data_IF_549831114268
#
_entry.id   IF_549831114268
#
_cell.length_a   1.000
_cell.length_b   1.000
_cell.length_c   1.000
_cell.angle_alpha   90.00
_cell.angle_beta   90.00
_cell.angle_gamma   90.00
#
_symmetry.space_group_name_H-M   'P 1'
#
loop_
_entity.id
_entity.type
_entity.pdbx_description
1 polymer ?
#
# COMPACT_ATOMS: atom_id res chain seq x y z
N UNK A 1 -9.72 12.14 -13.30
CA UNK A 1 -10.34 12.35 -14.28
C UNK A 1 -11.84 13.01 -14.67
N UNK A 2 -13.35 12.18 -14.13
CA UNK A 2 -14.36 13.43 -14.97
C UNK A 2 -14.04 14.31 -14.37
N UNK A 3 -13.85 14.51 -12.97
CA UNK A 3 -14.04 15.52 -11.88
C UNK A 3 -12.96 16.95 -12.16
N UNK A 4 -11.90 16.34 -13.38
CA UNK A 4 -10.87 17.15 -13.41
C UNK A 4 -9.65 17.32 -12.68
N UNK A 5 -9.02 18.39 -12.28
CA UNK A 5 -7.66 18.49 -11.17
C UNK A 5 -8.11 19.36 -10.32
N UNK A 6 -7.62 19.66 -9.09
CA UNK A 6 -7.64 20.31 -8.45
C UNK A 6 -7.28 21.71 -8.45
N UNK A 7 -7.86 22.73 -8.16
CA UNK A 7 -6.81 24.14 -8.28
C UNK A 7 -5.45 24.19 -7.61
N UNK A 8 -4.75 24.66 -8.57
CA UNK A 8 -3.34 24.46 -7.75
C UNK A 8 -2.62 23.15 -7.98
N UNK A 9 -3.22 22.28 -8.49
CA UNK A 9 -2.30 20.93 -8.97
C UNK A 9 -0.64 21.23 -10.03
N UNK A 10 0.00 20.78 -9.42
CA UNK A 10 0.98 21.04 -9.39
C UNK A 10 2.00 22.33 -9.04
N UNK A 11 1.50 23.15 -8.71
CA UNK A 11 1.87 24.62 -7.92
C UNK A 11 1.81 24.90 -7.40
N UNK A 12 0.62 24.13 -6.03
CA UNK A 12 0.91 24.41 -4.45
C UNK A 12 1.21 23.45 -4.00
N UNK A 13 1.42 23.45 -3.03
CA UNK A 13 1.90 22.15 -1.98
C UNK A 13 0.40 21.37 -1.59
N UNK A 14 0.11 20.57 -1.89
CA UNK A 14 -0.68 19.51 -1.79
C UNK A 14 -0.81 18.50 -0.34
N UNK A 15 0.40 18.56 0.22
CA UNK A 15 0.86 17.91 1.50
C UNK A 15 -0.28 17.64 2.50
N UNK A 16 -0.49 16.78 3.86
CA UNK A 16 -1.77 16.57 4.12
C UNK A 16 -1.25 17.60 5.65
N UNK A 17 -2.51 18.56 5.34
CA UNK A 17 -2.38 19.40 6.71
C UNK A 17 -2.16 18.61 8.22
N UNK A 18 -2.57 17.64 8.43
CA UNK A 18 -1.84 16.97 9.63
C UNK A 18 -1.55 15.66 9.67
N UNK A 19 -0.18 15.36 9.29
CA UNK A 19 0.59 13.98 9.63
C UNK A 19 -0.09 13.24 10.40
N UNK A 20 -0.21 13.01 11.72
CA UNK A 20 0.04 12.76 12.78
C UNK A 20 -1.85 11.73 12.66
N UNK A 21 -2.45 12.79 12.04
CA UNK A 21 -4.14 12.00 11.57
C UNK A 21 -3.73 11.09 11.13
N UNK A 22 -3.01 11.26 9.59
CA UNK A 22 -2.92 10.07 8.51
C UNK A 22 -2.24 9.09 9.20
N UNK A 23 -1.20 8.99 9.64
CA UNK A 23 -0.71 7.94 10.68
C UNK A 23 -1.60 7.11 11.52
N UNK A 24 -2.19 7.68 12.12
CA UNK A 24 -3.43 7.36 13.07
C UNK A 24 -4.40 6.53 12.08
N UNK A 25 -4.98 7.05 11.17
CA UNK A 25 -5.44 6.35 10.29
C UNK A 25 -4.85 5.04 9.27
N UNK A 26 -3.22 5.24 9.21
CA UNK A 26 -3.12 4.03 8.59
C UNK A 26 -2.37 3.10 9.76
N UNK A 27 -2.37 3.11 10.73
CA UNK A 27 -2.18 2.43 12.01
C UNK A 27 -4.04 1.37 12.05
N UNK A 28 -4.90 2.40 12.10
CA UNK A 28 -6.32 1.75 12.68
C UNK A 28 -6.29 0.96 10.98
N UNK A 29 -6.67 1.29 9.98
CA UNK A 29 -6.21 -0.02 8.73
C UNK A 29 -5.25 -0.94 8.94
N UNK A 30 -4.07 -0.95 9.25
CA UNK A 30 -3.21 -2.31 9.61
C UNK A 30 -3.93 -2.90 10.54
N UNK A 31 -4.36 -2.72 11.58
CA UNK A 31 -4.71 -3.56 12.75
C UNK A 31 -6.41 -3.92 12.49
N UNK A 32 -7.11 -3.19 11.36
CA UNK A 32 -8.67 -3.74 10.87
C UNK A 32 -8.42 -4.11 10.23
N UNK A 33 -7.47 -5.01 9.48
CA UNK A 33 -7.33 -5.60 8.06
C UNK A 33 -6.49 -7.00 8.39
N UNK A 34 -5.89 -6.97 9.50
CA UNK A 34 -5.79 -8.65 10.34
C UNK A 34 -7.12 -8.81 10.44
N UNK A 35 -8.42 -8.43 10.53
CA UNK A 35 -9.51 -9.05 10.48
C UNK A 35 -10.33 -8.71 9.16
N UNK A 36 -10.12 -8.27 8.80
CA UNK A 36 -9.87 -8.31 7.07
C UNK A 36 -9.50 -9.48 6.14
N UNK A 37 -8.16 -10.09 6.64
CA UNK A 37 -8.04 -10.69 5.44
C UNK A 37 -8.00 -12.46 6.95
N UNK A 38 -7.89 -12.65 7.79
CA UNK A 38 -8.02 -13.58 8.44
C UNK A 38 -9.40 -13.74 8.91
N UNK A 39 -9.98 -12.92 9.02
CA UNK A 39 -11.58 -13.46 9.48
C UNK A 39 -12.20 -13.32 7.99
N UNK A 40 -11.61 -13.22 6.20
CA UNK A 40 -12.12 -13.59 5.65
C UNK A 40 -11.88 -15.45 5.03
N UNK A 41 -10.89 -16.09 6.19
CA UNK A 41 -11.80 -17.79 6.37
C UNK A 41 -12.88 -17.74 7.23
N UNK A 42 -13.48 -16.67 7.89
CA UNK A 42 -14.73 -17.48 8.40
C UNK A 42 -14.54 -18.42 9.48
N UNK A 43 -13.19 -18.88 10.30
CA UNK A 43 -12.70 -19.93 10.77
C UNK A 43 -12.11 -19.50 11.89
N UNK A 44 -11.62 -19.84 13.17
CA UNK A 44 -10.28 -19.78 13.84
C UNK A 44 -9.65 -20.52 13.87
N UNK A 45 -8.69 -20.77 12.72
CA UNK A 45 -7.73 -21.86 13.06
C UNK A 45 -6.47 -21.55 12.55
N UNK A 46 -5.56 -22.41 11.72
CA UNK A 46 -4.10 -22.35 11.35
C UNK A 46 -4.01 -20.96 10.26
N UNK A 47 -5.02 -21.31 9.05
CA UNK A 47 -5.11 -20.80 8.23
C UNK A 47 -5.45 -19.48 8.61
N UNK A 48 -6.32 -18.71 9.51
CA UNK A 48 -6.20 -17.39 9.38
C UNK A 48 -5.08 -16.70 10.47
N UNK A 49 -4.69 -18.27 11.05
CA UNK A 49 -3.01 -17.35 11.78
C UNK A 49 -1.95 -17.05 10.52
N UNK A 50 -2.34 -18.10 9.81
CA UNK A 50 -1.18 -17.61 8.77
C UNK A 50 -2.02 -16.67 7.82
N UNK A 51 -2.67 -16.37 7.63
CA UNK A 51 -3.46 -14.62 6.81
C UNK A 51 -3.19 -14.06 7.81
N UNK A 52 -2.94 -14.09 9.19
CA UNK A 52 -2.34 -12.84 9.96
C UNK A 52 -1.06 -12.23 9.83
N UNK A 53 -0.14 -13.84 9.75
CA UNK A 53 1.31 -13.66 9.55
C UNK A 53 1.50 -13.14 8.58
N UNK A 54 0.76 -13.46 7.05
CA UNK A 54 1.22 -12.89 5.95
C UNK A 54 0.78 -11.47 5.68
N UNK A 55 -0.09 -11.13 6.28
CA UNK A 55 -0.42 -9.40 5.98
C UNK A 55 0.33 -8.64 7.09
N UNK A 56 0.85 -9.00 7.62
CA UNK A 56 1.98 -8.56 8.95
C UNK A 56 3.58 -8.53 7.96
N UNK A 57 3.62 -9.75 7.97
CA UNK A 57 5.04 -9.75 6.63
C UNK A 57 5.02 -8.59 5.33
N UNK A 58 3.68 -8.87 4.56
CA UNK A 58 3.74 -8.17 3.18
C UNK A 58 3.63 -6.51 3.77
N UNK A 59 3.02 -6.15 4.96
CA UNK A 59 2.72 -4.73 5.32
C UNK A 59 3.90 -3.98 5.58
N UNK A 60 4.74 -4.85 6.22
CA UNK A 60 6.14 -4.64 6.39
C UNK A 60 7.18 -4.47 5.51
N UNK A 61 7.45 -5.74 4.51
CA UNK A 61 7.78 -5.54 3.82
C UNK A 61 7.55 -4.54 2.61
N UNK A 62 6.64 -4.14 2.40
CA UNK A 62 6.22 -3.20 1.29
C UNK A 62 6.27 -1.43 1.74
N UNK A 63 6.27 -1.38 3.54
CA UNK A 63 6.40 -0.04 3.93
C UNK A 63 8.05 0.12 3.67
N UNK A 64 8.41 -0.68 4.03
CA UNK A 64 10.31 -0.84 3.63
C UNK A 64 10.68 -0.83 2.75
N UNK A 65 10.21 -1.26 1.82
CA UNK A 65 10.53 -1.29 0.01
C UNK A 65 10.18 0.15 -0.34
N UNK A 66 9.01 0.63 0.19
CA UNK A 66 8.96 1.84 -0.68
C UNK A 66 9.45 2.88 0.24
N UNK A 67 9.70 3.41 1.66
CA UNK A 67 10.82 3.61 2.04
C UNK A 67 12.49 3.80 1.46
N UNK A 68 12.82 2.64 0.90
CA UNK A 68 13.83 2.68 0.15
C UNK A 68 13.81 3.01 -1.27
N UNK A 69 12.56 2.77 -2.44
CA UNK A 69 12.75 3.54 -3.21
C UNK A 69 12.17 4.77 -3.33
N UNK A 70 11.94 4.91 -2.33
CA UNK A 70 11.60 6.64 -2.01
C UNK A 70 12.92 7.48 -1.65
N UNK A 71 13.59 6.50 -0.75
CA UNK A 71 15.01 7.18 -0.45
C UNK A 71 15.85 7.31 -1.89
N UNK A 72 16.07 6.34 -2.05
CA UNK A 72 16.82 6.32 -3.55
C UNK A 72 16.54 7.67 -4.95
N UNK A 73 15.18 7.71 -5.17
CA UNK A 73 14.81 8.69 -6.07
C UNK A 73 14.27 9.65 -6.02
N UNK A 74 14.12 9.94 -4.18
CA UNK A 74 13.61 11.21 -4.15
C UNK A 74 14.77 11.83 -2.87
N UNK A 75 16.14 10.81 -2.63
CA UNK A 75 17.01 11.29 -1.79
C UNK A 75 16.98 10.89 -0.13
N UNK A 76 15.18 11.62 0.37
CA UNK A 76 15.19 11.63 1.72
C UNK A 76 13.67 10.46 1.74
N UNK A 77 13.51 9.54 2.89
CA UNK A 77 12.42 8.79 3.28
C UNK A 77 11.26 9.79 3.70
N UNK A 78 9.88 9.65 3.95
CA UNK A 78 8.84 10.70 4.31
C UNK A 78 8.50 9.60 5.19
N UNK A 79 7.37 9.85 6.18
CA UNK A 79 6.60 9.19 7.51
C UNK A 79 5.05 9.14 6.69
N UNK A 80 4.83 9.99 5.45
CA UNK A 80 3.77 9.33 4.10
C UNK A 80 4.11 8.47 3.29
N UNK A 81 5.23 8.16 3.26
CA UNK A 81 5.80 7.27 2.30
C UNK A 81 5.26 5.90 2.90
N UNK A 82 6.33 5.98 3.95
CA UNK A 82 6.07 4.50 4.90
C UNK A 82 4.90 4.12 5.17
N UNK A 83 3.48 5.03 5.53
CA UNK A 83 2.37 4.64 5.85
C UNK A 83 1.58 4.76 4.42
N UNK A 84 2.10 5.08 3.45
CA UNK A 84 1.75 4.21 1.74
C UNK A 84 1.94 2.99 1.35
N UNK A 85 3.21 3.16 1.43
CA UNK A 85 3.96 1.65 1.47
C UNK A 85 3.10 0.62 2.19
N UNK A 86 2.81 0.42 3.33
CA UNK A 86 2.46 -0.13 4.40
C UNK A 86 0.41 -0.75 3.80
N UNK A 87 -0.21 0.77 3.56
CA UNK A 87 -1.62 0.41 3.07
C UNK A 87 -1.34 -0.43 1.10
N UNK A 88 0.01 0.02 1.19
CA UNK A 88 0.09 -0.95 -0.41
C UNK A 88 0.55 -2.43 -0.36
N UNK A 89 0.89 -2.50 0.65
CA UNK A 89 1.07 -4.08 1.11
C UNK A 89 -0.09 -4.64 1.91
N UNK A 90 -0.61 -3.83 2.76
CA UNK A 90 -1.91 -4.50 3.22
C UNK A 90 -3.03 -4.97 1.70
N UNK A 91 -2.92 -3.91 0.27
CA UNK A 91 -3.98 -4.41 -0.75
C UNK A 91 -3.22 -5.35 -1.29
N UNK A 92 -2.33 -5.74 -1.39
CA UNK A 92 -1.57 -6.47 -2.34
C UNK A 92 -1.77 -7.91 -1.63
N UNK A 93 -1.28 -7.88 -0.18
CA UNK A 93 -1.69 -9.45 0.17
C UNK A 93 -2.88 -9.85 0.06
N UNK A 94 -3.86 -8.77 0.25
CA UNK A 94 -5.22 -9.40 0.82
C UNK A 94 -5.63 -10.56 -0.31
N UNK A 95 -5.72 -10.47 -1.70
CA UNK A 95 -5.92 -11.91 -2.26
C UNK A 95 -5.09 -13.07 -2.53
N UNK A 96 -3.98 -12.83 -1.65
CA UNK A 96 -2.85 -13.58 -1.26
C UNK A 96 -2.94 -14.26 0.23
N UNK A 97 -3.40 -13.65 1.14
CA UNK A 97 -3.05 -13.64 2.46
C UNK A 97 -3.30 -15.02 3.00
N UNK A 98 -4.30 -15.87 2.54
CA UNK A 98 -4.31 -17.26 3.06
C UNK A 98 -3.58 -18.44 1.88
N UNK A 99 -3.41 -18.04 0.65
CA UNK A 99 -2.77 -19.07 -0.32
C UNK A 99 -1.26 -19.00 -0.21
N UNK A 100 -0.45 -17.92 0.27
CA UNK A 100 1.14 -18.06 0.24
C UNK A 100 1.73 -18.27 1.60
N UNK A 101 2.80 -18.80 1.24
CA UNK A 101 3.69 -18.32 2.80
C UNK A 101 4.39 -17.37 2.99
N UNK A 102 4.79 -17.28 4.24
CA UNK A 102 5.59 -15.92 4.87
C UNK A 102 6.64 -15.43 3.99
N UNK A 103 7.56 -16.20 2.84
CA UNK A 103 8.34 -15.72 1.97
C UNK A 103 7.02 -15.50 0.99
N UNK A 104 6.81 -15.57 0.31
CA UNK A 104 6.06 -15.32 -0.27
C UNK A 104 4.57 -13.66 -0.45
N UNK A 105 4.68 -13.51 0.85
CA UNK A 105 3.67 -12.77 1.41
C UNK A 105 4.99 -11.35 1.97
N UNK A 106 6.26 -11.72 1.91
CA UNK A 106 7.40 -10.71 1.82
C UNK A 106 7.81 -10.15 0.64
N UNK A 107 7.60 -11.01 -0.77
CA UNK A 107 7.90 -10.77 -1.89
C UNK A 107 6.97 -9.93 -2.58
N UNK A 108 5.74 -10.43 -2.21
CA UNK A 108 4.30 -9.32 -2.93
C UNK A 108 4.38 -8.37 -2.10
N UNK A 109 4.96 -7.90 -0.93
CA UNK A 109 5.46 -6.77 -0.03
C UNK A 109 6.26 -5.95 -0.66
N UNK A 110 7.33 -6.58 -1.12
CA UNK A 110 8.58 -5.80 -2.00
C UNK A 110 7.94 -5.19 -3.29
N UNK A 111 7.49 -5.79 -3.89
CA UNK A 111 6.56 -5.70 -5.40
C UNK A 111 5.74 -5.03 -5.32
N UNK A 112 4.95 -5.22 -4.26
CA UNK A 112 3.80 -3.62 -4.32
C UNK A 112 4.46 -1.99 -3.83
N UNK A 113 5.34 -2.47 -2.61
CA UNK A 113 5.85 -1.20 -2.05
C UNK A 113 6.54 -0.35 -3.06
N UNK A 114 7.46 -1.22 -4.12
CA UNK A 114 8.09 -0.57 -5.40
C UNK A 114 7.30 -0.09 -5.96
N UNK A 115 6.07 -1.21 -6.84
CA UNK A 115 5.46 -0.06 -7.87
C UNK A 115 4.56 0.56 -8.07
N UNK A 116 3.79 0.34 -6.50
CA UNK A 116 3.01 1.48 -5.90
C UNK A 116 3.42 2.85 -5.66
N UNK A 117 4.85 2.90 -5.55
CA UNK A 117 5.48 3.83 -4.98
C UNK A 117 5.64 4.62 -6.89
N UNK A 118 5.65 3.93 -7.56
CA UNK A 118 6.73 4.48 -8.89
C UNK A 118 4.46 4.85 -9.15
N UNK A 119 4.17 3.80 -9.48
CA UNK A 119 2.78 4.94 -9.71
C UNK A 119 2.33 5.72 -9.38
N UNK A 120 2.02 6.02 -7.69
CA UNK A 120 1.70 6.93 -7.04
C UNK A 120 2.72 8.32 -7.27
N UNK A 121 4.02 8.08 -7.66
CA UNK A 121 4.70 9.44 -7.55
C UNK A 121 5.49 9.79 -9.21
N UNK A 122 5.08 8.78 -9.77
CA UNK A 122 5.80 9.02 -11.38
C UNK A 122 4.84 8.67 -12.43
N UNK A 123 3.64 7.70 -12.08
CA UNK A 123 2.62 7.45 -13.69
C UNK A 123 1.74 8.61 -13.43
N UNK A 124 1.59 8.76 -12.18
CA UNK A 124 0.34 9.78 -12.22
C UNK A 124 0.88 11.56 -12.81
N UNK A 125 2.33 11.73 -12.85
CA UNK A 125 2.25 12.83 -13.50
C UNK A 125 2.56 12.93 -14.89
N UNK A 126 3.42 11.73 -15.46
CA UNK A 126 3.44 11.28 -16.68
C UNK A 126 1.95 11.16 -17.21
N UNK A 127 0.73 10.79 -16.85
CA UNK A 127 -0.38 10.89 -17.38
C UNK A 127 -1.03 12.17 -17.08
N UNK A 128 -0.53 13.24 -16.18
CA UNK A 128 -1.08 14.41 -15.89
C UNK A 128 -2.49 14.20 -15.07
N UNK A 129 -2.64 13.11 -14.27
CA UNK A 129 -3.68 13.35 -13.60
C UNK A 129 -3.88 13.39 -11.97
N UNK A 130 -5.12 13.87 -11.84
CA UNK A 130 -4.90 14.18 -10.30
C UNK A 130 -5.54 13.36 -9.78
N UNK A 131 -4.61 12.19 -8.71
CA UNK A 131 -5.12 11.74 -7.75
C UNK A 131 -4.73 11.96 -6.81
N UNK A 132 -6.09 12.51 -5.44
CA UNK A 132 -5.87 13.21 -4.28
C UNK A 132 -5.31 12.95 -3.51
N UNK A 133 -5.15 11.33 -3.12
CA UNK A 133 -4.87 10.65 -2.30
C UNK A 133 -3.96 9.54 -2.68
N UNK A 134 -3.52 9.26 -4.00
CA UNK A 134 -2.72 8.08 -4.23
C UNK A 134 -3.60 7.23 -4.36
N UNK A 135 -4.96 6.98 -4.40
CA UNK A 135 -6.25 5.79 -4.18
C UNK A 135 -6.21 4.73 -5.30
N UNK A 136 -6.11 5.54 -6.29
CA UNK A 136 -5.43 4.71 -7.36
C UNK A 136 -3.95 3.97 -7.66
N UNK A 137 -3.03 4.93 -7.17
CA UNK A 137 -2.10 4.38 -7.27
C UNK A 137 -1.57 2.90 -6.42
N UNK A 138 -2.18 3.23 -5.27
CA UNK A 138 -2.13 2.30 -4.43
C UNK A 138 -2.95 1.22 -4.35
N UNK A 139 -4.21 1.75 -4.11
CA UNK A 139 -5.12 0.66 -4.33
C UNK A 139 -5.44 -0.36 -5.47
N UNK A 140 -5.47 0.23 -6.94
CA UNK A 140 -5.76 -0.39 -8.23
C UNK A 140 -4.09 -0.76 -8.29
N UNK A 141 -3.45 -0.21 -8.49
CA UNK A 141 -1.78 -1.17 -8.76
C UNK A 141 -1.75 -1.76 -8.02
N UNK A 142 -1.76 -2.23 -6.67
CA UNK A 142 -1.58 -2.86 -5.28
C UNK A 142 -2.51 -4.26 -5.57
N UNK A 143 -3.79 -3.46 -6.00
CA UNK A 143 -4.75 -5.10 -6.01
C UNK A 143 -4.41 -5.98 -7.17
N UNK A 144 -4.05 -4.94 -8.72
CA UNK A 144 -3.52 -6.19 -9.49
C UNK A 144 -2.40 -6.77 -9.34
N UNK A 145 -1.55 -6.29 -8.27
CA UNK A 145 -0.18 -7.18 -8.29
C UNK A 145 -0.10 -8.03 -7.71
N UNK A 146 -0.93 -8.18 -6.73
CA UNK A 146 -1.59 -8.59 -5.40
C UNK A 146 -2.57 -9.97 -6.13
N UNK A 147 -3.30 -9.90 -7.29
CA UNK A 147 -4.41 -10.71 -7.68
C UNK A 147 -3.39 -11.96 -8.73
N UNK A 148 -2.53 -10.69 -9.38
CA UNK A 148 -1.52 -11.17 -10.32
C UNK A 148 -0.73 -12.89 -9.78
N UNK A 149 0.13 -12.07 -8.33
CA UNK A 149 1.21 -13.13 -7.78
C UNK A 149 0.56 -13.89 -6.53
N UNK A 150 -1.07 -13.91 -6.69
CA UNK A 150 -1.60 -14.83 -5.76
C UNK A 150 -1.67 -16.77 -6.96
N UNK A 151 -1.54 -16.29 -8.15
CA UNK A 151 -2.18 -17.46 -8.97
C UNK A 151 -0.20 -17.66 -9.52
#
# INVERSE_FOLDING_TARGET
LVLGKREGYGTTNMAPHNLVLSVIGASLLWVGWFGFNAGSELAADGLAGAAMMNTQVATAAAALAWMFAEWIIAKKPSVLGIISGAVAGLVAVTPASGFVNPTGAFIIGIVAGVLCYISAVKVKHMFGYDDSLDAFGVHGVGGIIGALLTG
#
